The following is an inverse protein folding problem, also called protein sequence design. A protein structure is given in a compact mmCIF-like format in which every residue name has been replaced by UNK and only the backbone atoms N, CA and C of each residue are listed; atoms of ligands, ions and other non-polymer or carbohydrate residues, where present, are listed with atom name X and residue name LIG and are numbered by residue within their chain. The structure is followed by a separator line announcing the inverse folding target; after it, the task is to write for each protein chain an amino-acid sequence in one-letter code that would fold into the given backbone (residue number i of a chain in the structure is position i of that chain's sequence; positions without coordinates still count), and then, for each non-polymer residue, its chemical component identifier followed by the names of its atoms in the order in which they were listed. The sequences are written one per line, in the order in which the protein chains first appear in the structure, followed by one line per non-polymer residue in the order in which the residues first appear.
data_IF_958008387213
#
_entry.id   IF_958008387213
#
_cell.length_a   1.000
_cell.length_b   1.000
_cell.length_c   1.000
_cell.angle_alpha   90.00
_cell.angle_beta   90.00
_cell.angle_gamma   90.00
#
_symmetry.space_group_name_H-M   'P 1'
#
loop_
_entity.id
_entity.type
_entity.pdbx_description
1 polymer ?
#
# COMPACT_ATOMS: atom_id res chain seq x y z
N UNK A 1 -3.69 -10.74 -2.63
CA UNK A 1 -4.47 -11.00 -1.70
C UNK A 1 -5.90 -10.56 -1.93
N UNK A 2 -6.78 -11.54 -1.05
CA UNK A 2 -8.16 -11.84 -1.69
C UNK A 2 -9.01 -11.09 -0.52
N UNK A 3 -10.15 -10.14 -1.03
CA UNK A 3 -11.03 -9.40 -0.21
C UNK A 3 -12.02 -9.68 -0.68
N UNK A 4 -13.36 -9.06 -0.14
CA UNK A 4 -14.86 -9.60 -0.55
C UNK A 4 -14.96 -8.91 -1.72
N UNK A 5 -14.75 -7.88 -2.38
CA UNK A 5 -14.76 -7.35 -3.31
C UNK A 5 -13.76 -6.39 -4.03
N UNK A 6 -12.65 -7.63 -3.78
CA UNK A 6 -11.38 -6.76 -4.68
C UNK A 6 -9.90 -8.03 -4.44
N UNK A 7 -9.13 -8.19 -5.80
CA UNK A 7 -8.14 -8.99 -5.93
C UNK A 7 -7.29 -8.31 -5.42
N UNK A 8 -6.12 -8.14 -4.92
CA UNK A 8 -4.81 -6.75 -4.15
C UNK A 8 -3.88 -7.70 -4.56
N UNK A 9 -3.23 -7.27 -5.52
CA UNK A 9 -1.45 -7.86 -5.86
C UNK A 9 -0.83 -6.66 -5.29
N UNK A 10 0.36 -6.63 -4.22
CA UNK A 10 0.60 -5.40 -3.55
C UNK A 10 2.40 -5.72 -3.75
N UNK A 11 3.23 -4.44 -3.64
CA UNK A 11 4.52 -4.32 -3.25
C UNK A 11 4.49 -3.52 -2.20
N UNK A 12 6.12 -3.50 -1.66
CA UNK A 12 6.51 -2.57 -0.75
C UNK A 12 7.92 -2.65 -0.63
N UNK A 13 8.03 -1.04 -1.29
CA UNK A 13 9.95 -1.32 -1.20
C UNK A 13 10.67 0.16 -0.57
N UNK A 14 11.68 -0.13 0.04
CA UNK A 14 12.41 1.04 0.48
C UNK A 14 13.46 1.61 -0.61
N UNK A 15 13.63 0.41 -1.20
CA UNK A 15 15.04 0.79 -2.40
C UNK A 15 14.50 1.19 -3.55
N UNK A 16 15.12 2.08 -4.00
CA UNK A 16 15.43 3.71 -4.68
C UNK A 16 15.42 2.96 -6.42
N UNK A 17 15.87 2.11 -6.37
CA UNK A 17 15.53 1.17 -7.69
C UNK A 17 14.61 0.78 -8.12
N UNK A 18 13.50 0.64 -7.21
CA UNK A 18 12.20 -0.25 -7.56
C UNK A 18 11.24 1.41 -7.98
N UNK A 19 11.67 2.55 -7.89
CA UNK A 19 10.91 3.15 -8.34
C UNK A 19 10.81 3.35 -9.80
N UNK A 20 9.63 3.98 -10.43
CA UNK A 20 9.38 4.19 -11.67
C UNK A 20 10.86 5.47 -11.98
N UNK A 21 11.19 5.50 -13.31
CA UNK A 21 12.29 6.16 -14.02
C UNK A 21 11.84 7.23 -14.14
N UNK A 22 10.55 7.56 -14.23
CA UNK A 22 9.95 9.05 -14.51
C UNK A 22 9.77 9.84 -12.49
N UNK A 23 9.53 8.77 -11.66
CA UNK A 23 9.89 9.45 -10.91
C UNK A 23 11.02 9.61 -10.24
N UNK A 24 12.11 9.42 -10.37
CA UNK A 24 13.61 8.79 -10.04
C UNK A 24 14.37 10.04 -10.43
N UNK A 25 13.96 10.80 -12.32
CA UNK A 25 13.98 11.36 -12.98
C UNK A 25 13.69 12.88 -12.41
N UNK A 26 11.97 12.95 -11.99
CA UNK A 26 11.75 13.83 -11.06
C UNK A 26 12.20 14.34 -9.96
N UNK A 27 13.21 13.64 -9.23
CA UNK A 27 13.85 14.29 -8.15
C UNK A 27 12.71 13.53 -6.79
N UNK A 28 11.74 12.96 -6.80
CA UNK A 28 10.77 12.43 -6.36
C UNK A 28 11.42 11.30 -5.18
N UNK A 29 11.21 10.96 -4.25
CA UNK A 29 11.42 10.31 -3.19
C UNK A 29 10.96 8.92 -2.81
N UNK A 30 9.52 8.99 -3.58
CA UNK A 30 8.26 8.05 -2.88
C UNK A 30 7.53 8.18 -4.28
N UNK A 31 6.99 6.91 -4.57
CA UNK A 31 5.94 6.46 -5.29
C UNK A 31 5.14 5.85 -4.99
N UNK A 32 3.65 6.37 -4.48
CA UNK A 32 2.28 5.50 -3.93
C UNK A 32 1.14 5.53 -4.89
N UNK A 33 1.02 4.10 -5.85
CA UNK A 33 0.03 4.28 -6.43
C UNK A 33 -1.27 2.95 -6.22
N UNK A 34 -2.13 3.09 -6.55
CA UNK A 34 -3.22 2.19 -6.40
C UNK A 34 -4.29 2.33 -8.02
N UNK A 35 -4.10 0.78 -8.53
CA UNK A 35 -4.96 1.18 -9.70
C UNK A 35 -6.24 0.50 -9.29
N UNK A 36 -6.96 0.67 -9.34
CA UNK A 36 -8.14 0.41 -9.27
C UNK A 36 -8.72 0.08 -10.82
N UNK A 37 -9.58 -0.72 -11.47
CA UNK A 37 -9.91 -0.69 -12.55
C UNK A 37 -9.59 -0.29 -13.85
N UNK A 38 -8.40 -0.71 -14.35
CA UNK A 38 -7.68 0.46 -14.75
C UNK A 38 -7.22 1.68 -15.24
N UNK A 39 -7.83 2.19 -13.64
CA UNK A 39 -7.91 3.63 -13.55
C UNK A 39 -6.63 3.61 -12.56
N UNK A 40 -5.29 4.88 -12.53
CA UNK A 40 -4.43 4.83 -11.65
C UNK A 40 -4.72 5.67 -10.77
N UNK A 41 -4.88 5.93 -9.34
CA UNK A 41 -4.66 7.00 -8.26
C UNK A 41 -3.21 6.96 -8.05
N UNK A 42 -2.69 7.85 -8.47
CA UNK A 42 -1.33 8.53 -7.57
C UNK A 42 -1.06 9.57 -6.45
N UNK A 43 -0.96 8.87 -5.44
CA UNK A 43 -0.89 9.98 -4.34
C UNK A 43 0.47 9.52 -3.11
N UNK A 44 1.63 10.43 -3.77
CA UNK A 44 3.04 10.77 -3.56
C UNK A 44 3.39 11.88 -2.95
N UNK A 45 2.09 12.69 -3.17
CA UNK A 45 1.89 14.08 -2.45
C UNK A 45 0.44 14.53 -2.18
N UNK A 46 0.11 15.47 -1.21
CA UNK A 46 -0.93 15.61 -0.60
C UNK A 46 -1.30 14.89 0.37
N UNK A 47 -0.22 14.33 1.63
CA UNK A 47 -0.48 13.82 2.77
C UNK A 47 -0.54 15.06 3.82
N UNK A 48 -0.01 16.64 3.59
CA UNK A 48 -0.24 17.75 4.43
C UNK A 48 -1.49 17.25 5.23
N UNK A 49 -1.37 18.19 6.75
CA UNK A 49 -2.55 18.43 7.68
C UNK A 49 -3.65 16.86 8.11
N UNK A 50 -2.98 15.75 7.59
CA UNK A 50 -4.67 14.61 7.92
C UNK A 50 -4.30 14.11 9.19
N UNK A 51 -3.44 14.43 9.98
CA UNK A 51 -2.81 14.33 10.85
C UNK A 51 -3.91 15.28 11.94
N UNK A 52 -4.14 16.16 11.32
CA UNK A 52 -4.91 17.52 12.19
C UNK A 52 -6.31 16.78 11.98
N UNK A 53 -6.80 16.90 10.62
CA UNK A 53 -7.78 16.02 10.72
C UNK A 53 -8.54 15.11 11.59
N UNK A 54 -7.64 14.04 11.50
CA UNK A 54 -7.94 12.63 12.50
C UNK A 54 -8.01 13.41 14.05
N UNK A 55 -6.91 14.06 14.67
CA UNK A 55 -7.67 14.75 15.67
C UNK A 55 -8.69 15.40 16.17
N UNK A 56 -8.88 16.37 14.73
CA UNK A 56 -10.59 16.80 15.41
C UNK A 56 -11.20 15.98 15.07
N UNK A 57 -11.32 15.06 14.58
CA UNK A 57 -12.66 13.63 14.44
C UNK A 57 -12.19 12.88 15.85
N UNK A 58 -11.44 12.81 16.58
CA UNK A 58 -11.32 12.10 17.51
C UNK A 58 -12.05 13.16 18.75
N UNK A 59 -11.79 14.05 18.54
CA UNK A 59 -12.16 15.37 19.98
C UNK A 59 -13.70 15.08 19.73
N UNK A 60 -14.21 15.07 18.40
CA UNK A 60 -15.71 15.31 18.11
C UNK A 60 -16.64 13.57 18.78
N UNK A 61 -15.20 12.60 18.83
CA UNK A 61 -15.96 11.33 19.31
C UNK A 61 -16.16 10.60 17.73
N UNK A 62 -15.46 11.16 16.74
CA UNK A 62 -15.66 10.55 15.22
C UNK A 62 -14.35 9.57 15.08
N UNK A 63 -13.77 9.09 15.73
CA UNK A 63 -12.21 9.11 15.71
C UNK A 63 -12.47 7.19 15.46
N UNK A 64 -10.89 6.90 14.56
CA UNK A 64 -11.02 5.23 14.29
C UNK A 64 -10.80 4.70 16.12
N UNK A 65 -11.79 3.63 16.16
CA UNK A 65 -11.58 2.87 17.36
C UNK A 65 -10.91 1.26 17.15
N UNK A 66 -11.04 0.55 17.93
CA UNK A 66 -10.37 -0.84 17.69
C UNK A 66 -10.80 -1.55 16.90
N UNK A 67 -12.19 -1.87 16.52
CA UNK A 67 -13.03 -2.57 15.73
C UNK A 67 -12.47 -2.01 14.53
N UNK A 68 -12.36 -0.62 14.11
CA UNK A 68 -12.11 -0.24 12.37
C UNK A 68 -10.39 -0.39 12.39
N UNK A 69 -9.53 -0.33 13.28
CA UNK A 69 -7.93 -0.71 12.91
C UNK A 69 -8.23 -2.17 12.60
N UNK A 70 -8.66 -3.30 13.34
CA UNK A 70 -8.94 -4.50 13.62
C UNK A 70 -8.25 -5.00 12.63
N UNK A 71 -8.27 -5.28 11.34
CA UNK A 71 -8.70 -5.57 9.87
C UNK A 71 -6.73 -5.75 9.51
N UNK A 72 -6.74 -4.14 9.74
CA UNK A 72 -5.25 -3.38 9.30
C UNK A 72 -4.15 -4.57 10.01
N UNK A 73 -4.41 -4.80 11.69
CA UNK A 73 -3.71 -5.60 12.73
C UNK A 73 -3.18 -7.00 12.36
N UNK A 74 -4.50 -7.33 11.86
CA UNK A 74 -4.45 -9.09 11.31
C UNK A 74 -3.75 -9.35 10.46
N UNK A 75 -4.38 -8.39 9.66
CA UNK A 75 -3.76 -8.49 8.32
C UNK A 75 -1.58 -8.81 8.05
N UNK A 76 -1.29 -7.66 8.77
CA UNK A 76 -0.06 -7.22 8.75
C UNK A 76 0.84 -8.63 9.89
N UNK A 77 -0.06 -8.61 10.87
CA UNK A 77 0.11 -9.87 12.03
C UNK A 77 0.31 -11.46 11.29
N UNK A 78 -0.73 -11.62 9.83
CA UNK A 78 -0.65 -12.81 9.22
C UNK A 78 0.61 -12.82 8.05
N UNK A 79 0.67 -11.60 7.65
CA UNK A 79 2.04 -11.44 6.94
C UNK A 79 3.42 -12.05 7.05
N UNK A 80 3.44 -11.05 8.25
CA UNK A 80 4.60 -11.52 8.89
C UNK A 80 5.20 -12.65 9.36
N UNK A 81 3.99 -13.73 9.51
CA UNK A 81 3.85 -15.30 10.29
C UNK A 81 4.19 -15.83 9.05
N UNK A 82 3.28 -15.45 7.54
CA UNK A 82 3.00 -16.49 6.99
C UNK A 82 4.77 -16.98 6.34
N UNK A 83 4.76 -17.68 5.37
CA UNK A 83 5.93 -18.66 4.33
C UNK A 83 5.80 -18.33 3.40
N UNK A 84 6.73 -17.83 2.39
CA UNK A 84 6.67 -17.31 0.87
C UNK A 84 6.40 -18.40 0.20
N UNK A 85 5.18 -18.87 -0.85
CA UNK A 85 4.97 -20.03 -1.14
C UNK A 85 5.46 -20.36 -2.69
N UNK A 86 6.08 -19.03 -2.78
CA UNK A 86 7.15 -19.45 -4.38
C UNK A 86 6.06 -18.33 -5.14
N UNK A 87 6.38 -18.22 -6.44
CA UNK A 87 5.87 -17.30 -7.59
C UNK A 87 4.43 -18.03 -8.08
N UNK A 88 3.55 -17.10 -8.27
CA UNK A 88 2.23 -17.34 -9.01
C UNK A 88 2.24 -16.22 -9.63
N UNK A 89 2.56 -16.15 -11.06
CA UNK A 89 1.89 -14.93 -11.84
C UNK A 89 0.63 -14.60 -11.70
N UNK A 90 -0.38 -15.19 -11.49
CA UNK A 90 -1.50 -14.60 -11.40
C UNK A 90 -1.83 -13.70 -9.99
N UNK A 91 -1.02 -14.19 -9.28
CA UNK A 91 -1.24 -13.44 -7.53
C UNK A 91 -0.20 -12.38 -7.54
N UNK A 92 1.05 -12.42 -8.49
CA UNK A 92 2.35 -11.43 -8.32
C UNK A 92 1.73 -10.27 -8.63
N UNK A 93 2.49 -9.17 -7.84
CA UNK A 93 2.96 -7.87 -7.96
C UNK A 93 3.57 -7.93 -9.35
N UNK A 94 3.19 -7.01 -10.44
CA UNK A 94 4.54 -6.85 -11.91
C UNK A 94 5.64 -6.69 -11.34
N UNK A 95 5.93 -5.62 -10.47
CA UNK A 95 7.53 -5.08 -9.61
C UNK A 95 8.29 -6.76 -9.06
N UNK A 96 7.52 -7.81 -8.98
CA UNK A 96 8.13 -9.36 -8.45
C UNK A 96 9.33 -9.76 -9.85
N UNK A 97 9.04 -9.67 -10.91
CA UNK A 97 9.71 -9.78 -12.02
C UNK A 97 11.08 -9.05 -11.91
N UNK A 98 11.25 -7.77 -11.61
CA UNK A 98 12.31 -7.68 -11.37
C UNK A 98 13.07 -7.83 -10.20
N UNK A 99 12.63 -8.35 -8.86
CA UNK A 99 13.57 -8.77 -8.28
C UNK A 99 14.07 -10.57 -8.83
N UNK A 100 13.10 -10.77 -9.32
CA UNK A 100 13.99 -12.27 -9.60
C UNK A 100 14.79 -12.62 -10.64
N UNK A 101 15.25 -11.29 -11.18
CA UNK A 101 16.25 -11.05 -12.02
C UNK A 101 17.68 -10.63 -11.68
#
# INVERSE_FOLDING_TARGET
MELERARVNWFLSLDRDDLPEVVKNGGIRSYRSVLVDGSELEFSSGFENLHTVVYEKILRGEGPGIEDVRASIELAYRIRNSRPEGVDRSFDHPLLDKILR
#
